data_IF_476018400132
#
_entry.id   IF_476018400132
#
_cell.length_a   1.000
_cell.length_b   1.000
_cell.length_c   1.000
_cell.angle_alpha   90.00
_cell.angle_beta   90.00
_cell.angle_gamma   90.00
#
_symmetry.space_group_name_H-M   'P 1'
#
loop_
_entity.id
_entity.type
_entity.pdbx_description
1 polymer ?
#
# COMPACT_ATOMS: atom_id res chain seq x y z
N UNK A 1 -9.49 -17.51 -5.78
CA UNK A 1 -9.32 -17.24 -4.23
C UNK A 1 -9.21 -15.96 -3.75
N UNK A 2 -10.05 -15.56 -3.13
CA UNK A 2 -10.15 -14.19 -2.58
C UNK A 2 -9.04 -13.85 -1.71
N UNK A 3 -8.37 -12.46 -1.68
CA UNK A 3 -7.98 -11.80 -0.78
C UNK A 3 -8.63 -11.40 -0.03
N UNK A 4 -7.84 -12.16 1.36
CA UNK A 4 -8.46 -11.44 2.64
C UNK A 4 -7.54 -10.62 3.83
N UNK A 5 -6.31 -10.69 3.66
CA UNK A 5 -5.02 -10.39 4.53
C UNK A 5 -4.64 -9.33 3.69
N UNK A 6 -3.99 -8.26 4.03
CA UNK A 6 -3.24 -6.88 4.11
C UNK A 6 -1.99 -6.88 4.44
N UNK A 7 -0.87 -6.61 4.13
CA UNK A 7 0.45 -5.79 4.84
C UNK A 7 0.41 -4.48 4.08
N UNK A 8 0.58 -3.30 4.66
CA UNK A 8 0.86 -2.16 4.85
C UNK A 8 1.83 -1.42 5.18
N UNK A 9 2.79 -0.99 4.81
CA UNK A 9 3.91 -0.07 4.92
C UNK A 9 3.60 0.93 5.42
N UNK A 10 3.92 1.55 6.54
CA UNK A 10 3.05 2.91 7.06
C UNK A 10 5.00 3.80 7.40
N UNK A 11 6.06 3.24 7.82
CA UNK A 11 7.29 3.84 8.19
C UNK A 11 8.08 4.82 7.14
N UNK A 12 7.36 4.83 5.69
CA UNK A 12 7.67 5.75 4.56
C UNK A 12 7.95 7.19 4.97
N UNK A 13 8.89 7.82 4.94
CA UNK A 13 9.34 8.94 5.42
C UNK A 13 9.16 10.09 3.96
N UNK A 14 8.62 10.94 4.12
CA UNK A 14 8.07 12.00 3.26
C UNK A 14 9.50 12.47 2.76
N UNK A 15 10.31 12.71 3.18
CA UNK A 15 11.87 13.32 3.49
C UNK A 15 11.49 14.17 2.13
N UNK A 16 11.22 14.08 0.93
CA UNK A 16 11.47 15.04 -0.15
C UNK A 16 10.80 16.26 0.08
N UNK A 17 9.73 15.92 0.85
CA UNK A 17 8.86 16.79 0.95
C UNK A 17 8.95 17.63 2.34
N UNK A 18 10.11 17.52 3.23
CA UNK A 18 10.38 18.40 3.93
C UNK A 18 9.61 17.83 5.41
N UNK A 19 8.80 16.99 5.36
CA UNK A 19 7.76 16.28 6.25
C UNK A 19 8.59 15.75 7.41
N UNK A 20 8.48 16.13 8.75
CA UNK A 20 8.88 16.10 10.45
C UNK A 20 8.21 14.65 10.45
N UNK A 21 6.98 14.23 9.93
CA UNK A 21 5.89 13.10 10.37
C UNK A 21 6.06 12.51 9.05
N UNK A 22 5.44 10.59 9.32
CA UNK A 22 5.35 9.73 8.71
C UNK A 22 4.26 10.48 7.42
N UNK A 23 4.68 10.20 5.87
CA UNK A 23 3.52 10.29 5.24
C UNK A 23 2.16 9.70 5.79
N UNK A 24 1.83 8.80 6.45
CA UNK A 24 0.81 7.89 6.73
C UNK A 24 0.26 8.20 7.70
N UNK A 25 1.01 9.24 7.88
CA UNK A 25 -0.01 10.23 9.46
C UNK A 25 -0.12 11.51 9.03
N UNK A 26 -0.29 11.65 7.40
CA UNK A 26 -0.30 13.26 6.87
C UNK A 26 -1.99 13.21 7.13
N UNK A 27 -2.58 14.23 7.42
CA UNK A 27 -3.99 14.46 7.54
C UNK A 27 -4.91 14.82 6.49
N UNK A 28 -6.15 14.45 6.30
CA UNK A 28 -6.90 14.51 5.44
C UNK A 28 -8.19 14.86 5.52
N UNK A 29 -9.09 15.61 6.15
CA UNK A 29 -9.93 15.93 6.33
C UNK A 29 -10.10 15.48 8.12
N UNK A 30 -9.05 16.13 8.54
CA UNK A 30 -8.95 16.21 10.08
C UNK A 30 -8.32 14.16 10.67
N UNK A 31 -8.11 13.44 9.60
CA UNK A 31 -8.31 11.74 10.56
C UNK A 31 -6.98 11.91 9.48
N UNK A 32 -5.35 11.02 9.99
CA UNK A 32 -4.58 10.52 9.35
C UNK A 32 -5.01 9.94 7.68
N UNK A 33 -4.20 9.96 7.12
CA UNK A 33 -4.20 9.08 5.55
C UNK A 33 -4.40 7.29 6.19
N UNK A 34 -3.58 6.71 7.31
CA UNK A 34 -3.93 5.43 7.17
C UNK A 34 -5.34 5.33 7.94
N UNK A 35 -5.80 6.52 8.97
CA UNK A 35 -7.28 5.88 9.54
C UNK A 35 -8.03 5.63 8.07
N UNK A 36 -7.77 6.19 7.42
CA UNK A 36 -8.66 6.30 5.64
C UNK A 36 -8.79 5.06 4.69
N UNK A 37 -7.20 4.88 4.87
CA UNK A 37 -6.91 3.62 4.13
C UNK A 37 -7.38 2.09 5.12
N UNK A 38 -7.06 2.23 6.47
CA UNK A 38 -7.58 0.83 7.70
C UNK A 38 -9.41 0.55 7.32
N UNK A 39 -9.90 2.06 7.62
CA UNK A 39 -11.53 2.22 7.36
C UNK A 39 -11.92 1.17 5.90
N UNK A 40 -10.91 1.88 4.77
CA UNK A 40 -11.70 1.50 3.63
C UNK A 40 -11.30 -0.31 3.29
N UNK A 41 -10.38 -0.75 3.85
CA UNK A 41 -9.67 -2.12 3.93
C UNK A 41 -10.66 -3.06 4.86
N UNK A 42 -11.56 -2.47 5.69
CA UNK A 42 -12.51 -2.81 6.60
C UNK A 42 -13.78 -2.96 5.99
N UNK A 43 -14.34 -1.82 5.45
CA UNK A 43 -15.54 -1.51 4.30
C UNK A 43 -15.19 -3.15 3.60
N UNK A 44 -14.03 -3.21 3.02
CA UNK A 44 -13.94 -4.30 1.61
C UNK A 44 -13.66 -5.21 2.40
N UNK A 45 -14.04 -5.48 3.27
CA UNK A 45 -13.89 -7.05 4.12
C UNK A 45 -12.34 -7.48 3.96
N UNK A 46 -11.62 -7.10 4.51
CA UNK A 46 -10.42 -7.87 4.60
C UNK A 46 -9.97 -7.61 6.05
N UNK A 47 -10.30 -9.12 6.79
CA UNK A 47 -10.12 -9.56 7.68
C UNK A 47 -9.19 -9.40 8.56
N UNK A 48 -7.84 -9.08 7.93
CA UNK A 48 -6.61 -9.30 8.19
C UNK A 48 -5.90 -8.35 7.91
N UNK A 49 -5.47 -7.41 8.81
CA UNK A 49 -4.31 -6.60 8.38
C UNK A 49 -3.58 -6.20 9.23
N UNK A 50 -2.68 -6.12 8.95
CA UNK A 50 -0.91 -6.13 9.27
C UNK A 50 -0.54 -4.58 9.21
N UNK A 51 -0.43 -3.80 9.98
CA UNK A 51 0.49 -2.00 9.65
C UNK A 51 2.03 -2.60 10.22
N UNK A 52 3.03 -2.52 8.91
CA UNK A 52 4.63 -2.24 9.33
C UNK A 52 4.78 -0.72 9.82
N UNK A 53 6.42 -0.53 10.44
CA UNK A 53 6.65 0.22 10.35
C UNK A 53 7.96 0.57 11.37
N UNK A 54 9.58 1.14 11.16
CA UNK A 54 10.38 1.07 11.75
C UNK A 54 10.56 2.18 12.92
N UNK A 55 9.52 2.98 12.94
CA UNK A 55 9.63 4.10 13.67
C UNK A 55 9.32 4.65 15.00
N UNK A 56 10.09 4.56 15.88
CA UNK A 56 10.13 4.65 17.48
C UNK A 56 9.34 6.23 17.80
N UNK A 57 9.84 6.81 16.88
CA UNK A 57 8.47 8.26 17.13
C UNK A 57 7.36 8.86 16.90
N UNK A 58 6.53 7.76 16.32
CA UNK A 58 5.71 7.46 16.03
C UNK A 58 4.90 6.31 16.40
N UNK A 59 5.51 5.27 16.78
CA UNK A 59 5.17 4.30 17.24
C UNK A 59 3.39 4.17 18.03
N UNK A 60 3.25 5.06 19.06
CA UNK A 60 2.29 5.43 19.41
C UNK A 60 1.51 5.78 19.01
N UNK A 61 1.17 6.76 18.26
CA UNK A 61 -0.14 7.19 16.89
C UNK A 61 0.02 6.16 15.83
N UNK A 62 1.01 5.61 15.48
CA UNK A 62 0.63 4.30 14.57
C UNK A 62 -0.62 3.38 15.11
N UNK A 63 -0.14 2.91 15.94
CA UNK A 63 -0.80 1.76 17.24
C UNK A 63 -1.86 2.40 17.32
N UNK A 64 -2.63 3.52 18.23
CA UNK A 64 -3.76 4.37 18.16
C UNK A 64 -4.83 3.98 16.85
N UNK A 65 -4.21 4.32 15.70
CA UNK A 65 -4.90 4.68 14.60
C UNK A 65 -5.26 3.04 13.86
N UNK A 66 -3.89 2.13 14.12
CA UNK A 66 -4.19 0.94 13.74
C UNK A 66 -5.39 -0.07 14.76
N UNK A 67 -5.27 0.09 15.76
CA UNK A 67 -6.72 -0.72 17.03
C UNK A 67 -7.74 0.19 16.75
N UNK A 68 -8.11 1.60 16.06
CA UNK A 68 -9.26 1.72 16.07
C UNK A 68 -9.66 0.33 14.90
N UNK A 69 -9.15 0.00 13.88
CA UNK A 69 -9.36 -0.62 12.81
C UNK A 69 -9.52 -2.42 13.27
N UNK A 70 -8.72 -2.54 15.10
CA UNK A 70 -8.47 -3.67 14.70
C UNK A 70 -7.10 -4.63 14.23
N UNK A 71 -6.07 -3.78 13.18
CA UNK A 71 -4.99 -3.90 12.82
C UNK A 71 -3.77 -3.89 13.56
N UNK A 72 -3.43 -4.97 13.29
CA UNK A 72 -2.04 -5.73 14.10
C UNK A 72 -1.10 -4.68 13.35
N UNK A 73 -0.15 -3.91 14.37
CA UNK A 73 1.19 -3.11 14.10
C UNK A 73 2.38 -4.52 14.67
N UNK A 74 3.17 -4.41 13.51
CA UNK A 74 4.67 -4.77 14.04
C UNK A 74 5.66 -4.10 13.40
N UNK A 75 6.55 -4.21 13.61
CA UNK A 75 8.27 -3.79 14.10
C UNK A 75 8.67 -4.56 12.49
N UNK A 76 9.10 -3.01 11.33
CA UNK A 76 10.04 -3.70 10.55
C UNK A 76 11.42 -3.09 11.22
N UNK A 77 12.72 -3.88 10.52
CA UNK A 77 14.42 -3.19 10.93
C UNK A 77 14.42 -1.92 10.11
N UNK A 78 13.86 -1.64 9.19
CA UNK A 78 13.99 -0.09 8.72
C UNK A 78 14.87 -0.49 7.30
N UNK A 79 13.96 -1.28 6.63
CA UNK A 79 14.71 -2.35 5.28
C UNK A 79 14.75 -0.83 3.95
N UNK A 80 15.83 -1.32 3.83
CA UNK A 80 16.08 -0.59 2.07
C UNK A 80 15.41 -1.04 0.99
N UNK A 81 14.86 -2.01 0.81
CA UNK A 81 13.72 -2.81 0.37
C UNK A 81 12.43 -2.93 0.88
N UNK A 82 11.20 -2.46 0.62
CA UNK A 82 9.87 -3.31 1.00
C UNK A 82 9.28 -4.43 0.32
N UNK A 83 10.21 -5.61 -0.74
CA UNK A 83 10.08 -6.61 -0.67
C UNK A 83 10.62 -7.32 0.58
N UNK A 84 11.64 -6.47 1.19
CA UNK A 84 12.43 -7.36 2.14
C UNK A 84 11.25 -7.01 3.64
N UNK A 85 10.30 -6.48 3.79
CA UNK A 85 9.35 -6.11 4.82
C UNK A 85 8.43 -7.06 4.18
N UNK A 86 7.83 -7.30 3.45
CA UNK A 86 6.98 -8.47 3.03
C UNK A 86 7.30 -9.90 2.88
N UNK A 87 9.04 -10.45 2.62
CA UNK A 87 9.10 -11.25 3.08
C UNK A 87 8.99 -11.43 4.87
N UNK A 88 9.52 -10.80 5.34
CA UNK A 88 9.59 -11.05 6.92
C UNK A 88 8.07 -11.38 7.59
N UNK A 89 7.12 -10.54 7.04
CA UNK A 89 5.96 -10.37 7.55
C UNK A 89 5.02 -11.61 6.73
N UNK A 90 5.53 -12.07 5.47
CA UNK A 90 4.94 -12.89 5.06
C UNK A 90 3.93 -14.17 6.03
N UNK A 91 4.63 -14.47 7.00
CA UNK A 91 4.36 -16.10 7.60
C UNK A 91 3.18 -15.14 8.27
N UNK A 92 2.94 -14.01 8.49
CA UNK A 92 1.59 -13.45 9.08
C UNK A 92 0.71 -13.78 8.44
N UNK A 93 0.53 -13.45 7.04
CA UNK A 93 -0.29 -13.09 5.89
C UNK A 93 -1.30 -15.01 5.55
N UNK A 94 -1.97 -14.02 4.76
CA UNK A 94 -2.76 -14.91 3.70
C UNK A 94 -2.09 -15.69 2.67
N UNK A 95 -2.53 -17.57 2.01
CA UNK A 95 -1.72 -17.53 0.87
C UNK A 95 -1.93 -16.57 -0.35
N UNK A 96 -2.53 -15.64 -0.92
CA UNK A 96 -2.47 -14.43 -1.28
C UNK A 96 -2.95 -13.19 -0.23
N UNK A 97 -2.06 -12.13 -0.58
CA UNK A 97 -2.51 -10.60 0.14
C UNK A 97 -2.39 -9.77 -0.44
N UNK A 98 -2.97 -8.75 0.15
CA UNK A 98 -2.42 -7.05 -0.29
C UNK A 98 -1.20 -6.36 0.22
N UNK A 99 -0.69 -6.04 -0.51
CA UNK A 99 0.82 -5.35 -0.20
C UNK A 99 0.44 -3.83 -0.58
N UNK A 100 0.53 -2.98 0.41
CA UNK A 100 0.64 -1.40 -0.03
C UNK A 100 1.01 -0.61 1.10
N UNK A 101 1.20 0.63 0.55
CA UNK A 101 1.65 1.63 1.33
C UNK A 101 0.93 2.75 2.17
N UNK A 102 1.24 2.71 3.73
CA UNK A 102 -0.01 3.54 4.24
C UNK A 102 -0.45 5.03 4.08
N UNK A 103 0.15 5.52 3.06
CA UNK A 103 -0.22 6.71 2.40
C UNK A 103 -0.75 6.77 1.09
N UNK A 104 -0.63 5.81 0.74
CA UNK A 104 -1.34 5.64 -0.73
C UNK A 104 -3.21 5.24 -0.62
N UNK A 105 -3.57 6.01 -1.03
CA UNK A 105 -5.33 5.63 -0.92
C UNK A 105 -5.11 5.31 -2.29
N UNK A 106 -6.63 4.31 -2.39
CA UNK A 106 -7.27 3.73 -3.43
C UNK A 106 -8.56 3.96 -3.59
N UNK A 107 -8.99 3.42 -5.12
CA UNK A 107 -10.64 3.84 -4.73
C UNK A 107 -11.39 2.48 -4.41
N UNK A 108 -12.13 2.45 -3.92
CA UNK A 108 -12.77 1.06 -3.41
C UNK A 108 -13.24 0.02 -4.25
N UNK A 109 -13.61 0.38 -5.75
CA UNK A 109 -13.74 -0.66 -6.76
C UNK A 109 -12.38 -0.84 -7.35
N UNK A 110 -11.72 -0.47 -7.01
CA UNK A 110 -9.89 -0.85 -7.28
C UNK A 110 -9.25 -2.08 -6.38
N UNK A 111 -10.27 -1.70 -5.46
CA UNK A 111 -9.81 -2.61 -4.13
C UNK A 111 -10.60 -3.75 -4.21
N UNK A 112 -12.22 -3.67 -4.77
CA UNK A 112 -12.82 -4.77 -4.68
C UNK A 112 -12.30 -5.62 -6.27
N UNK A 113 -11.54 -5.04 -7.12
CA UNK A 113 -10.92 -5.80 -8.20
C UNK A 113 -9.88 -6.57 -7.46
N UNK A 114 -8.99 -6.09 -6.76
CA UNK A 114 -7.66 -6.88 -6.33
C UNK A 114 -8.30 -8.23 -5.92
N UNK A 115 -9.38 -7.76 -4.83
CA UNK A 115 -9.97 -8.52 -3.20
C UNK A 115 -10.48 -9.72 -4.35
N UNK A 116 -11.73 -9.01 -4.93
CA UNK A 116 -12.08 -10.16 -5.79
C UNK A 116 -11.15 -11.12 -7.01
N UNK A 117 -9.56 -10.61 -7.34
CA UNK A 117 -8.93 -11.29 -8.41
C UNK A 117 -9.29 -10.95 -9.82
N UNK A 118 -9.64 -9.69 -9.74
CA UNK A 118 -10.26 -9.47 -11.16
C UNK A 118 -9.38 -7.88 -11.83
N UNK A 119 -8.32 -8.23 -10.97
CA UNK A 119 -7.31 -7.14 -11.24
C UNK A 119 -5.96 -7.84 -10.12
N UNK A 120 -4.35 -8.02 -10.37
CA UNK A 120 -3.69 -8.04 -9.27
C UNK A 120 -2.67 -7.19 -9.16
N UNK A 121 -2.85 -5.90 -9.87
CA UNK A 121 -1.80 -5.23 -9.42
C UNK A 121 -2.72 -3.29 -10.18
N UNK A 122 -2.15 -2.60 -9.39
CA UNK A 122 -2.34 -0.99 -9.24
C UNK A 122 -1.24 -0.81 -10.47
N UNK A 123 -1.93 0.20 -12.09
CA UNK A 123 -1.24 0.64 -12.51
C UNK A 123 -1.76 2.20 -13.05
N UNK A 124 -0.54 3.27 -13.33
CA UNK A 124 -0.76 4.36 -13.95
C UNK A 124 0.22 4.85 -14.84
N UNK A 125 -0.44 5.74 -15.63
CA UNK A 125 0.20 6.40 -17.06
C UNK A 125 1.66 7.20 -16.82
N UNK A 126 1.83 7.63 -15.51
CA UNK A 126 3.37 8.29 -15.36
C UNK A 126 4.09 8.21 -13.79
N UNK A 127 5.33 7.79 -14.17
CA UNK A 127 5.97 7.73 -12.97
C UNK A 127 6.95 8.55 -12.86
N UNK A 128 6.88 9.76 -11.68
CA UNK A 128 8.04 10.18 -11.33
C UNK A 128 9.40 9.82 -10.47
N UNK A 129 9.65 8.58 -11.63
CA UNK A 129 11.21 8.44 -11.65
C UNK A 129 11.39 7.72 -9.92
N UNK A 130 12.08 6.60 -9.72
CA UNK A 130 13.33 5.93 -10.09
C UNK A 130 13.87 4.65 -9.95
N UNK A 131 12.76 3.54 -9.87
CA UNK A 131 12.80 2.40 -10.19
C UNK A 131 11.35 1.85 -10.80
N UNK A 132 10.80 2.89 -11.46
CA UNK A 132 8.79 2.22 -11.72
C UNK A 132 9.19 0.95 -11.93
N UNK A 133 8.16 -0.40 -12.12
CA UNK A 133 7.79 -1.64 -12.63
C UNK A 133 7.18 -1.37 -13.61
N UNK A 134 8.21 -1.30 -14.98
CA UNK A 134 7.10 -0.85 -16.26
C UNK A 134 6.70 -2.53 -16.59
N UNK A 135 5.65 -1.77 -16.99
CA UNK A 135 4.42 -2.75 -17.65
C UNK A 135 3.70 -2.56 -18.93
N UNK A 136 4.32 -2.56 -19.79
CA UNK A 136 4.16 -2.24 -21.68
C UNK A 136 4.76 -0.24 -21.43
N UNK A 137 3.18 0.43 -21.38
CA UNK A 137 3.66 1.84 -21.61
C UNK A 137 3.34 2.43 -19.71
N UNK A 138 3.17 1.71 -19.21
CA UNK A 138 2.18 1.88 -17.76
C UNK A 138 3.57 1.70 -16.56
N UNK A 139 3.16 2.24 -15.58
CA UNK A 139 3.88 2.02 -14.29
C UNK A 139 3.31 0.69 -13.29
N UNK A 140 3.67 0.16 -12.24
CA UNK A 140 2.89 -0.75 -11.44
C UNK A 140 3.36 0.02 -10.47
N UNK A 141 2.86 0.23 -9.21
CA UNK A 141 2.46 0.79 -7.76
C UNK A 141 1.73 -0.20 -6.77
N UNK A 142 1.83 -0.08 -5.60
CA UNK A 142 0.93 -1.02 -5.09
C UNK A 142 0.43 0.38 -4.35
N UNK A 143 -1.09 -0.70 -4.21
CA UNK A 143 -1.19 -2.07 -4.26
C UNK A 143 -1.29 -2.40 -4.83
N UNK A 144 -0.76 -3.94 -4.39
CA UNK A 144 -0.69 -5.25 -5.59
C UNK A 144 -1.15 -6.51 -4.69
N UNK A 145 -1.51 -7.55 -5.12
CA UNK A 145 -1.34 -9.10 -5.10
C UNK A 145 -0.38 -9.53 -4.72
N UNK A 146 0.04 -9.93 -3.81
CA UNK A 146 1.48 -11.35 -3.57
C UNK A 146 0.78 -12.49 -3.19
N UNK A 147 1.56 -13.34 -4.04
CA UNK A 147 1.55 -14.51 -3.69
C UNK A 147 2.72 -15.52 -2.84
N UNK A 148 1.91 -15.54 -1.52
CA UNK A 148 3.55 -15.91 0.06
C UNK A 148 3.99 -17.19 -0.53
N UNK A 149 3.29 -17.90 -1.30
CA UNK A 149 4.60 -19.34 -1.97
C UNK A 149 5.58 -18.86 -2.66
N UNK A 150 5.25 -18.21 -3.41
CA UNK A 150 6.15 -17.30 -5.13
C UNK A 150 7.16 -16.32 -3.69
N UNK A 151 6.48 -15.55 -3.56
CA UNK A 151 7.78 -14.88 -2.67
C UNK A 151 8.72 -15.54 -1.69
N UNK A 152 8.25 -16.47 -1.26
CA UNK A 152 9.58 -16.75 -0.43
C UNK A 152 10.28 -17.65 -1.09
N UNK A 153 9.87 -18.26 -1.92
CA UNK A 153 10.61 -19.27 -2.60
C UNK A 153 11.59 -18.89 -3.87
N UNK A 154 11.26 -17.65 -4.49
CA UNK A 154 11.52 -16.89 -5.24
C UNK A 154 12.94 -15.96 -4.70
N UNK A 155 12.34 -15.58 -3.16
CA UNK A 155 13.56 -14.53 -2.97
C UNK A 155 13.87 -13.13 -3.68
N UNK A 156 13.13 -12.05 -3.97
CA UNK A 156 12.81 -11.64 -5.27
C UNK A 156 13.89 -10.56 -4.71
N UNK A 157 14.77 -9.81 -5.38
CA UNK A 157 15.90 -8.65 -4.87
C UNK A 157 14.84 -7.75 -4.50
N UNK A 158 13.58 -7.43 -5.67
CA UNK A 158 12.73 -5.92 -5.36
C UNK A 158 12.30 -6.39 -5.97
N UNK A 159 10.96 -5.83 -6.43
CA UNK A 159 9.78 -5.69 -6.79
C UNK A 159 9.52 -6.05 -8.41
N UNK A 160 10.42 -5.47 -8.88
CA UNK A 160 10.60 -5.27 -10.48
C UNK A 160 11.05 -6.86 -10.60
N UNK A 161 11.54 -7.25 -9.61
CA UNK A 161 12.25 -8.70 -9.86
C UNK A 161 10.86 -9.72 -9.56
N UNK A 162 10.46 -9.29 -8.82
CA UNK A 162 8.88 -10.27 -8.13
C UNK A 162 8.08 -10.36 -9.20
N UNK A 163 7.81 -9.26 -10.14
CA UNK A 163 6.86 -9.17 -11.11
C UNK A 163 7.71 -9.55 -12.71
N UNK A 164 8.38 -9.54 -12.81
CA UNK A 164 9.04 -9.83 -14.08
C UNK A 164 9.12 -11.45 -14.05
N UNK A 165 9.36 -12.32 -12.75
CA UNK A 165 9.68 -13.53 -12.53
C UNK A 165 8.02 -14.60 -12.37
N UNK A 166 7.17 -13.57 -11.69
CA UNK A 166 6.06 -13.96 -11.51
C UNK A 166 4.70 -14.10 -12.28
N UNK A 167 4.21 -15.11 -12.84
CA UNK A 167 3.34 -14.84 -13.80
C UNK A 167 1.87 -14.57 -12.97
N UNK A 168 0.96 -13.58 -12.94
CA UNK A 168 -0.17 -13.27 -12.56
C UNK A 168 -1.36 -14.51 -12.80
N UNK A 169 -2.19 -14.87 -12.10
CA UNK A 169 -3.15 -16.11 -11.84
C UNK A 169 -4.16 -15.41 -12.25
N UNK A 170 -4.40 -13.75 -12.42
CA UNK A 170 -5.55 -13.60 -12.86
C UNK A 170 -5.65 -12.39 -13.47
N UNK A 171 -6.94 -11.52 -13.65
CA UNK A 171 -7.04 -10.12 -14.56
C UNK A 171 -6.38 -9.13 -14.37
N UNK A 172 -6.50 -8.40 -15.51
CA UNK A 172 -5.53 -7.28 -16.05
C UNK A 172 -5.79 -6.01 -14.44
N UNK A 173 -5.16 -4.57 -15.06
CA UNK A 173 -4.75 -3.70 -14.65
C UNK A 173 -5.95 -2.74 -13.98
N UNK A 174 -5.86 -2.42 -13.12
CA UNK A 174 -6.92 -1.09 -12.83
C UNK A 174 -6.21 0.12 -12.23
N UNK A 175 -6.53 1.15 -12.81
CA UNK A 175 -5.54 2.66 -13.29
C UNK A 175 -5.78 3.49 -11.91
N UNK A 176 -5.14 3.88 -11.11
CA UNK A 176 -4.72 4.72 -9.86
C UNK A 176 -4.46 6.17 -9.63
N UNK A 177 -4.37 6.76 -9.35
CA UNK A 177 -3.82 8.14 -8.94
C UNK A 177 -2.34 7.64 -8.46
N UNK A 178 -1.47 8.67 -9.20
CA UNK A 178 -0.07 8.86 -8.73
C UNK A 178 0.43 9.33 -7.42
N UNK A 179 1.32 8.27 -6.55
CA UNK A 179 1.62 8.93 -5.07
C UNK A 179 2.25 10.27 -5.51
N UNK A 180 1.34 11.22 -4.38
CA UNK A 180 2.31 12.84 -4.23
C UNK A 180 3.66 12.23 -4.01
N UNK A 181 4.69 13.21 -4.74
CA UNK A 181 6.01 13.09 -4.45
C UNK A 181 6.17 14.64 -4.06
N UNK A 182 5.47 15.55 -4.46
CA UNK A 182 5.78 17.00 -4.29
C UNK A 182 5.37 17.59 -3.17
N UNK A 183 5.27 18.71 -2.68
CA UNK A 183 3.86 19.03 -1.98
C UNK A 183 2.69 19.99 -2.49
N UNK A 184 3.22 20.10 -4.10
CA UNK A 184 2.25 20.48 -4.89
C UNK A 184 1.32 19.47 -5.24
N UNK A 185 1.79 18.37 -5.49
CA UNK A 185 1.52 16.96 -6.02
C UNK A 185 0.42 16.78 -4.60
N UNK A 186 0.81 16.67 -2.92
CA UNK A 186 0.13 16.47 -1.93
C UNK A 186 -0.78 17.17 -1.79
N UNK A 187 -0.82 18.46 -2.27
CA UNK A 187 -1.81 19.43 -2.16
C UNK A 187 -3.21 18.90 -3.15
N UNK A 188 -2.89 18.38 -4.62
CA UNK A 188 -3.85 17.97 -5.58
C UNK A 188 -4.51 16.71 -5.26
N UNK A 189 -3.63 16.12 -4.39
CA UNK A 189 -4.37 14.58 -4.11
C UNK A 189 -5.27 14.85 -2.85
N UNK A 190 -4.77 15.49 -2.06
CA UNK A 190 -5.37 16.20 -0.97
C UNK A 190 -6.81 16.90 -0.92
N UNK A 191 -6.99 17.51 -2.01
CA UNK A 191 -8.12 18.32 -2.66
C UNK A 191 -9.44 16.66 -3.62
N UNK A 192 -8.31 16.28 -4.32
CA UNK A 192 -9.46 15.23 -4.82
C UNK A 192 -9.74 14.10 -3.68
N UNK A 193 -9.02 13.71 -3.04
CA UNK A 193 -9.24 12.84 -1.69
C UNK A 193 -10.53 13.40 -1.10
N UNK A 194 -10.36 14.80 -0.66
CA UNK A 194 -10.88 15.37 -0.11
C UNK A 194 -12.39 15.27 -0.75
N UNK A 195 -13.03 15.47 -1.67
CA UNK A 195 -13.98 15.49 -2.44
C UNK A 195 -14.36 14.13 -2.51
N UNK A 196 -13.75 13.04 -3.14
CA UNK A 196 -13.99 11.53 -3.32
C UNK A 196 -14.84 11.14 -1.49
N UNK A 197 -14.15 11.40 -0.40
CA UNK A 197 -14.18 11.33 0.34
C UNK A 197 -15.68 11.79 1.53
N UNK A 198 -16.12 13.18 0.83
CA UNK A 198 -17.02 13.42 0.46
C UNK A 198 -18.30 13.46 -0.16
N UNK A 199 -18.22 12.36 -1.37
CA UNK A 199 -19.04 11.93 -2.32
C UNK A 199 -19.28 12.89 -3.24
N UNK A 200 -18.35 14.02 -3.54
CA UNK A 200 -19.04 15.04 -4.46
C UNK A 200 -17.78 14.80 -5.69
#
# INVERSE_FOLDING_TARGET
MSVNSALIVAGGHGRRMGATSPKSLTRLGGQPILHHLLKMMRDEMIGQIVVSHDRDDFHEEIVEVADQFGAVVVRDEGYGSTVEVALQHSALMGERFLFGYGHALVDSGVLRSLTSGAAEATTFASSSRRQPIPLADRYMEPPFVVDREYLTRSQPEGWLDYWTRHTPRGGGECGTLPEPNTLLELANYRDTWSKKLRGD
#
